data_IF_453508533126
#
_entry.id   IF_453508533126
#
_cell.length_a   1.000
_cell.length_b   1.000
_cell.length_c   1.000
_cell.angle_alpha   90.00
_cell.angle_beta   90.00
_cell.angle_gamma   90.00
#
_symmetry.space_group_name_H-M   'P 1'
#
loop_
_entity.id
_entity.type
_entity.pdbx_description
1 polymer ?
#
# COMPACT_ATOMS: atom_id res chain seq x y z
N UNK A 1 -50.14 26.41 42.67
CA UNK A 1 -48.89 25.80 41.82
C UNK A 1 -48.03 24.48 42.86
N UNK A 2 -48.50 23.29 42.16
CA UNK A 2 -47.71 21.87 42.56
C UNK A 2 -46.75 22.25 42.31
N UNK A 3 -45.83 22.04 43.43
CA UNK A 3 -44.40 21.60 43.30
C UNK A 3 -44.41 20.45 43.11
N UNK A 4 -43.13 19.99 42.07
CA UNK A 4 -42.76 19.17 41.48
C UNK A 4 -42.37 18.26 42.64
N UNK A 5 -42.98 16.52 42.62
CA UNK A 5 -42.46 15.99 44.02
C UNK A 5 -40.78 15.42 44.03
N UNK A 6 -40.05 15.45 44.83
CA UNK A 6 -38.93 15.33 45.12
C UNK A 6 -38.06 13.85 43.42
N UNK A 7 -39.17 12.89 43.31
CA UNK A 7 -38.79 12.04 42.66
C UNK A 7 -38.71 12.51 40.74
N UNK A 8 -39.57 13.98 40.70
CA UNK A 8 -39.05 14.10 39.54
C UNK A 8 -38.11 14.98 39.37
N UNK A 9 -36.90 15.35 40.32
CA UNK A 9 -36.30 15.62 40.04
C UNK A 9 -35.00 14.90 40.14
N UNK A 10 -35.19 13.95 40.91
CA UNK A 10 -33.96 12.92 41.00
C UNK A 10 -34.19 12.16 39.05
N UNK A 11 -35.88 11.99 38.41
CA UNK A 11 -35.44 11.24 37.51
C UNK A 11 -34.97 12.45 35.86
N UNK A 12 -35.22 13.48 36.44
CA UNK A 12 -34.86 14.52 35.86
C UNK A 12 -32.68 14.70 35.52
N UNK A 13 -32.60 14.69 36.69
CA UNK A 13 -31.10 14.64 37.27
C UNK A 13 -30.17 13.55 36.55
N UNK A 14 -30.74 12.04 36.36
CA UNK A 14 -30.57 11.20 36.02
C UNK A 14 -30.48 11.16 34.47
N UNK A 15 -31.59 11.60 33.60
CA UNK A 15 -31.49 11.85 32.13
C UNK A 15 -30.60 12.64 32.13
N UNK A 16 -30.12 14.23 32.72
CA UNK A 16 -28.92 15.37 32.09
C UNK A 16 -28.21 14.36 32.58
N UNK A 17 -27.50 13.79 33.51
CA UNK A 17 -26.44 13.20 33.46
C UNK A 17 -25.45 12.13 31.87
N UNK A 18 -27.43 10.88 32.19
CA UNK A 18 -27.15 10.34 30.68
C UNK A 18 -26.99 10.80 29.33
N UNK A 19 -27.22 11.69 29.30
CA UNK A 19 -27.50 13.14 27.89
C UNK A 19 -26.00 13.23 28.21
N UNK A 20 -25.43 13.83 29.76
CA UNK A 20 -23.93 14.62 29.29
C UNK A 20 -23.20 13.35 29.41
N UNK A 21 -22.86 12.49 29.58
CA UNK A 21 -21.92 11.35 29.34
C UNK A 21 -22.23 10.94 28.46
N UNK A 22 -23.36 10.83 27.44
CA UNK A 22 -23.31 10.07 25.82
C UNK A 22 -22.63 11.79 25.07
N UNK A 23 -23.14 13.05 25.34
CA UNK A 23 -22.27 13.90 24.99
C UNK A 23 -20.98 13.99 25.16
N UNK A 24 -20.58 13.96 26.46
CA UNK A 24 -18.75 13.47 26.39
C UNK A 24 -18.48 11.94 25.68
N UNK A 25 -18.74 11.09 25.97
CA UNK A 25 -18.73 9.92 25.10
C UNK A 25 -18.09 10.36 22.92
N UNK A 26 -19.68 10.89 22.88
CA UNK A 26 -19.87 11.28 20.76
C UNK A 26 -18.75 12.42 20.53
N UNK A 27 -18.14 13.20 21.83
CA UNK A 27 -17.38 14.02 21.52
C UNK A 27 -15.87 13.71 21.79
N UNK A 28 -15.48 12.14 22.23
CA UNK A 28 -14.68 11.76 22.71
C UNK A 28 -14.64 11.06 21.29
N UNK A 29 -15.49 10.17 20.61
CA UNK A 29 -15.58 9.76 19.65
C UNK A 29 -15.74 10.77 18.02
N UNK A 30 -16.51 11.63 18.50
CA UNK A 30 -16.10 12.00 17.16
C UNK A 30 -14.68 13.08 16.72
N UNK A 31 -14.08 12.90 17.76
CA UNK A 31 -12.39 13.45 17.20
C UNK A 31 -11.58 12.59 16.82
N UNK A 32 -12.19 11.60 15.43
CA UNK A 32 -11.46 11.00 14.67
C UNK A 32 -11.05 11.72 13.22
N UNK A 33 -10.36 13.03 13.86
CA UNK A 33 -9.92 13.78 13.22
C UNK A 33 -9.32 12.55 12.52
N UNK A 34 -9.11 12.57 11.04
CA UNK A 34 -8.23 12.26 9.65
C UNK A 34 -7.12 12.92 10.53
N UNK A 35 -5.96 12.20 10.89
CA UNK A 35 -5.06 12.46 10.49
C UNK A 35 -4.51 12.88 8.82
N UNK A 36 -4.99 14.06 8.62
CA UNK A 36 -4.73 14.42 6.93
C UNK A 36 -3.37 15.10 7.75
N UNK A 37 -1.94 14.20 8.23
CA UNK A 37 -0.85 14.22 8.09
C UNK A 37 -0.71 14.62 6.78
N UNK A 38 -0.89 16.30 6.34
CA UNK A 38 -0.53 16.57 5.26
C UNK A 38 0.92 16.12 5.17
N UNK A 39 1.38 14.78 5.11
CA UNK A 39 3.24 14.65 4.57
C UNK A 39 3.01 16.01 3.61
N UNK A 40 3.70 17.11 3.92
CA UNK A 40 4.84 17.91 3.15
C UNK A 40 5.90 17.27 2.95
N UNK A 41 6.18 16.18 2.21
CA UNK A 41 7.33 15.10 1.98
C UNK A 41 8.01 16.14 1.01
N UNK A 42 8.61 17.70 1.52
CA UNK A 42 9.40 18.27 0.95
C UNK A 42 11.22 17.63 1.29
N UNK A 43 10.67 16.04 1.16
CA UNK A 43 12.08 15.09 1.06
C UNK A 43 12.51 14.85 -0.34
N UNK A 44 13.86 14.54 -0.77
CA UNK A 44 14.36 14.68 -2.40
C UNK A 44 13.14 13.93 -2.70
N UNK A 45 12.71 14.39 -3.66
CA UNK A 45 11.70 14.00 -5.04
C UNK A 45 13.04 12.67 -5.70
N UNK A 46 12.65 11.73 -5.69
CA UNK A 46 13.37 10.92 -6.55
C UNK A 46 12.81 10.84 -7.94
N UNK A 47 12.76 11.70 -8.44
CA UNK A 47 11.42 12.04 -10.26
C UNK A 47 12.89 10.88 -10.82
N UNK A 48 11.87 9.89 -11.49
CA UNK A 48 12.61 8.58 -12.04
C UNK A 48 13.18 9.42 -13.65
N UNK A 49 14.49 9.20 -13.33
CA UNK A 49 15.42 9.11 -14.50
C UNK A 49 15.28 8.60 -15.80
N UNK A 50 15.76 9.06 -17.08
CA UNK A 50 15.61 8.43 -18.53
C UNK A 50 16.18 7.64 -18.35
N UNK A 51 17.48 6.91 -18.22
CA UNK A 51 18.16 5.76 -17.87
C UNK A 51 17.27 4.69 -17.05
N UNK A 52 16.53 5.25 -15.97
CA UNK A 52 15.27 4.26 -15.21
C UNK A 52 13.96 3.67 -16.15
N UNK A 53 13.64 4.44 -16.60
CA UNK A 53 12.94 4.15 -17.70
C UNK A 53 12.92 3.29 -18.66
N UNK A 54 14.12 3.70 -19.22
CA UNK A 54 14.62 2.86 -20.09
C UNK A 54 15.17 1.28 -19.38
N UNK A 55 15.52 1.13 -18.70
CA UNK A 55 16.16 0.22 -18.16
C UNK A 55 14.83 -0.79 -17.55
N UNK A 56 13.76 -0.17 -17.16
CA UNK A 56 11.65 -0.74 -16.71
C UNK A 56 11.55 -1.16 -17.67
N UNK A 57 11.64 -0.38 -19.27
CA UNK A 57 11.13 -0.87 -20.31
C UNK A 57 11.89 -2.33 -21.24
N UNK A 58 13.05 -2.27 -20.81
CA UNK A 58 13.80 -3.43 -20.82
C UNK A 58 13.35 -4.81 -20.28
N UNK A 59 12.74 -4.46 -19.20
CA UNK A 59 12.19 -5.38 -18.39
C UNK A 59 10.79 -6.05 -18.89
N UNK A 60 10.13 -5.48 -19.89
CA UNK A 60 8.97 -5.78 -20.18
C UNK A 60 8.73 -6.54 -21.14
N UNK A 61 7.94 -7.82 -21.23
CA UNK A 61 7.82 -9.21 -22.08
C UNK A 61 9.03 -10.05 -21.75
N UNK A 62 10.06 -9.64 -20.71
CA UNK A 62 10.43 -10.51 -20.24
C UNK A 62 9.71 -11.68 -18.99
N UNK A 63 10.37 -13.20 -19.09
CA UNK A 63 9.86 -14.18 -17.94
C UNK A 63 10.32 -13.90 -16.77
N UNK A 64 9.11 -13.55 -15.46
CA UNK A 64 9.60 -12.78 -14.60
C UNK A 64 10.68 -13.82 -13.76
N UNK A 65 11.28 -13.40 -12.97
CA UNK A 65 12.69 -14.33 -12.34
C UNK A 65 11.95 -14.93 -11.51
N UNK A 66 12.17 -16.74 -10.85
CA UNK A 66 11.27 -17.32 -9.70
C UNK A 66 12.34 -17.00 -8.64
N UNK A 67 10.97 -16.97 -7.61
CA UNK A 67 11.57 -17.25 -6.57
C UNK A 67 10.36 -17.92 -5.33
N UNK A 68 11.20 -18.26 -4.50
CA UNK A 68 10.61 -18.66 -3.28
C UNK A 68 11.52 -18.10 -2.29
N UNK A 69 10.08 -17.43 -1.32
CA UNK A 69 10.05 -16.50 -0.34
C UNK A 69 9.52 -16.34 0.73
N UNK A 70 9.96 -16.24 2.07
CA UNK A 70 9.39 -16.25 3.94
C UNK A 70 8.36 -14.69 3.30
N UNK A 71 7.41 -14.68 3.82
CA UNK A 71 6.69 -13.53 4.19
C UNK A 71 6.55 -12.63 5.61
N UNK A 72 6.41 -11.89 5.70
CA UNK A 72 6.03 -11.33 6.86
C UNK A 72 4.92 -11.92 7.59
N UNK A 73 3.37 -12.88 7.25
CA UNK A 73 2.53 -13.38 7.78
C UNK A 73 3.27 -14.72 8.17
N UNK A 74 4.53 -15.32 7.70
CA UNK A 74 4.52 -16.88 8.20
C UNK A 74 4.69 -17.58 6.63
N UNK A 75 3.94 -17.44 5.73
CA UNK A 75 3.78 -18.17 4.82
C UNK A 75 4.76 -18.30 3.74
N UNK A 76 4.99 -18.94 3.20
CA UNK A 76 6.12 -18.80 1.87
C UNK A 76 5.43 -18.86 0.56
N UNK A 77 5.77 -18.25 0.15
CA UNK A 77 5.04 -17.69 -1.55
C UNK A 77 6.37 -18.11 -2.29
N UNK A 78 5.61 -18.70 -3.67
CA UNK A 78 6.54 -18.77 -4.98
C UNK A 78 5.65 -17.97 -5.97
N UNK A 79 6.52 -17.90 -6.96
CA UNK A 79 6.44 -17.25 -8.33
C UNK A 79 5.47 -18.06 -8.81
N UNK A 80 5.73 -19.23 -8.97
CA UNK A 80 5.17 -20.38 -9.69
C UNK A 80 3.31 -20.53 -9.27
N UNK A 81 3.29 -20.57 -8.27
CA UNK A 81 2.03 -20.94 -7.02
C UNK A 81 0.98 -19.46 -7.68
N UNK A 82 1.77 -18.37 -7.55
CA UNK A 82 1.14 -16.93 -7.57
C UNK A 82 0.34 -16.83 -8.65
N UNK A 83 1.42 -16.75 -9.76
CA UNK A 83 0.45 -16.40 -11.00
C UNK A 83 -0.21 -17.70 -11.45
N UNK A 84 -0.44 -18.63 -10.99
CA UNK A 84 -1.72 -19.79 -11.00
C UNK A 84 -3.40 -19.09 -10.78
N UNK A 85 -3.16 -18.63 -9.45
CA UNK A 85 -4.26 -18.03 -8.70
C UNK A 85 -4.50 -16.76 -9.61
N UNK A 86 -3.42 -15.98 -10.01
CA UNK A 86 -3.92 -14.43 -10.79
C UNK A 86 -2.77 -13.46 -11.00
N UNK A 87 -3.16 -12.49 -11.76
CA UNK A 87 -2.07 -11.64 -11.83
C UNK A 87 -2.07 -11.21 -10.78
N UNK A 88 -0.17 -11.31 -10.47
CA UNK A 88 0.75 -10.57 -9.73
C UNK A 88 0.96 -9.33 -10.12
N UNK A 89 1.34 -8.77 -8.74
CA UNK A 89 1.77 -7.25 -8.63
C UNK A 89 2.89 -7.74 -7.17
N UNK A 90 3.79 -6.98 -7.88
CA UNK A 90 4.67 -6.85 -6.88
C UNK A 90 5.05 -5.40 -6.59
N UNK A 91 5.30 -4.91 -5.20
CA UNK A 91 5.70 -3.48 -5.02
C UNK A 91 6.84 -3.57 -4.14
N UNK A 92 8.02 -2.54 -4.69
CA UNK A 92 9.16 -3.05 -3.37
C UNK A 92 9.35 -1.32 -2.43
N UNK A 93 9.58 -2.02 -1.28
CA UNK A 93 9.93 -1.53 -0.22
C UNK A 93 10.92 -1.43 0.26
N UNK A 94 11.57 -0.70 0.58
CA UNK A 94 12.81 -0.37 1.21
C UNK A 94 12.62 0.23 2.98
N UNK A 95 12.80 -0.50 3.82
CA UNK A 95 12.79 0.19 5.40
C UNK A 95 13.91 1.45 5.27
N UNK A 96 12.60 2.74 6.39
CA UNK A 96 13.46 3.18 6.43
C UNK A 96 12.88 4.76 5.54
N UNK A 97 12.77 4.29 3.99
CA UNK A 97 12.19 4.98 2.84
C UNK A 97 11.12 5.93 3.20
N UNK A 98 11.12 7.53 3.39
CA UNK A 98 10.17 7.99 3.08
C UNK A 98 8.87 7.75 2.02
N UNK A 99 9.49 7.91 0.80
CA UNK A 99 9.16 7.52 -0.69
C UNK A 99 7.80 6.46 -0.39
N UNK A 100 8.79 4.87 0.13
CA UNK A 100 8.04 4.00 0.23
C UNK A 100 6.77 3.66 1.01
N UNK A 101 7.53 5.09 2.52
CA UNK A 101 6.13 5.22 3.25
C UNK A 101 4.95 6.33 2.52
N UNK A 102 5.39 6.89 1.76
CA UNK A 102 4.33 7.99 1.08
C UNK A 102 3.32 7.23 -0.14
N UNK A 103 4.03 5.83 -0.80
CA UNK A 103 3.61 5.40 -2.07
C UNK A 103 2.45 4.29 -1.44
N UNK A 104 2.73 4.10 0.16
CA UNK A 104 1.82 2.57 0.62
C UNK A 104 0.78 2.88 0.58
N UNK A 105 -0.28 4.13 1.09
CA UNK A 105 -1.65 4.23 1.15
C UNK A 105 -2.29 4.13 0.05
N UNK A 106 -1.39 4.45 -1.83
CA UNK A 106 -2.04 4.03 -3.19
C UNK A 106 -2.14 2.99 -3.15
N UNK A 107 -1.19 1.64 -2.92
CA UNK A 107 -1.17 0.31 -3.22
C UNK A 107 -2.14 -0.33 -2.32
N UNK A 108 -2.05 0.50 -1.19
CA UNK A 108 -3.19 -0.01 -0.33
C UNK A 108 -4.51 -0.08 -0.40
N UNK A 109 -4.54 1.19 -1.34
CA UNK A 109 -6.16 1.41 -2.19
C UNK A 109 -6.34 0.49 -3.09
N UNK A 110 -5.30 0.14 -3.67
CA UNK A 110 -5.13 -0.57 -4.99
C UNK A 110 -5.62 -1.85 -4.84
N UNK A 111 -5.13 -2.30 -3.77
CA UNK A 111 -5.23 -4.08 -3.04
C UNK A 111 -6.69 -4.11 -2.83
N UNK A 112 -7.33 -3.23 -2.20
CA UNK A 112 -8.96 -3.11 -1.96
C UNK A 112 -9.47 -3.06 -3.07
N UNK A 113 -8.96 -2.21 -3.76
CA UNK A 113 -9.57 -1.77 -5.12
C UNK A 113 -9.80 -3.41 -6.23
N UNK A 114 -8.53 -4.11 -5.52
CA UNK A 114 -8.86 -5.55 -6.59
C UNK A 114 -8.32 -6.74 -5.78
N UNK A 115 -9.36 -7.26 -5.39
CA UNK A 115 -9.16 -7.89 -4.31
C UNK A 115 -8.55 -9.57 -4.84
N UNK A 116 -8.91 -9.68 -6.20
CA UNK A 116 -8.94 -10.75 -6.78
C UNK A 116 -7.42 -10.90 -7.22
N UNK A 117 -6.35 -9.72 -7.50
CA UNK A 117 -5.64 -9.83 -7.70
C UNK A 117 -4.38 -10.05 -6.65
N UNK A 118 -3.34 -10.83 -7.03
CA UNK A 118 -2.20 -10.87 -5.76
C UNK A 118 -1.26 -9.76 -5.76
N UNK A 119 -1.41 -9.23 -4.89
CA UNK A 119 -0.29 -7.67 -4.51
C UNK A 119 0.29 -8.13 -3.47
N UNK A 120 1.55 -8.43 -3.34
CA UNK A 120 2.66 -8.61 -2.32
C UNK A 120 3.92 -7.89 -2.43
N UNK A 121 4.25 -7.28 -1.70
CA UNK A 121 5.55 -5.99 -1.57
C UNK A 121 6.95 -6.97 -1.28
N UNK A 122 7.87 -6.59 -1.70
CA UNK A 122 9.43 -7.11 -1.55
C UNK A 122 9.37 -5.84 -0.75
N UNK A 123 10.38 -6.62 0.33
CA UNK A 123 11.08 -5.53 1.56
C UNK A 123 12.41 -6.17 1.78
N UNK A 124 13.50 -5.34 2.29
CA UNK A 124 15.04 -5.25 2.36
C UNK A 124 15.55 -5.77 3.39
N UNK A 125 14.49 -6.40 4.00
CA UNK A 125 14.47 -6.72 5.84
C UNK A 125 14.33 -7.76 5.95
N UNK A 126 14.79 -8.47 7.20
CA UNK A 126 14.68 -9.80 7.58
C UNK A 126 13.12 -9.34 8.92
N UNK A 127 12.67 -10.58 9.06
CA UNK A 127 10.76 -11.07 9.62
C UNK A 127 11.00 -9.67 10.65
N UNK A 128 11.72 -9.14 11.32
CA UNK A 128 11.32 -8.81 13.03
C UNK A 128 11.63 -6.83 12.07
N UNK A 129 12.92 -6.58 11.87
CA UNK A 129 12.60 -5.03 11.22
C UNK A 129 11.54 -4.99 10.09
N UNK A 130 11.24 -5.72 9.30
CA UNK A 130 9.96 -6.32 7.92
C UNK A 130 8.71 -5.88 8.82
N UNK A 131 8.30 -6.50 10.00
CA UNK A 131 7.41 -6.45 10.54
C UNK A 131 7.09 -4.77 11.26
N UNK A 132 8.14 -4.19 11.97
CA UNK A 132 8.07 -2.81 12.60
C UNK A 132 7.36 -2.30 11.14
N UNK A 133 8.40 -2.28 10.04
CA UNK A 133 8.13 -1.36 9.17
C UNK A 133 6.58 -1.01 8.22
N UNK A 134 6.20 -2.57 8.69
CA UNK A 134 4.82 -2.70 7.40
C UNK A 134 4.06 -2.43 8.39
N UNK A 135 3.86 -2.51 9.88
CA UNK A 135 2.97 -2.11 10.86
C UNK A 135 3.04 -0.75 10.78
N UNK A 136 4.29 0.18 10.63
CA UNK A 136 4.41 1.28 10.87
C UNK A 136 4.04 2.52 9.54
N UNK A 137 3.82 1.68 8.15
CA UNK A 137 3.51 2.34 7.13
C UNK A 137 2.25 1.54 6.99
N UNK A 138 1.81 0.46 7.57
CA UNK A 138 0.05 0.58 7.38
C UNK A 138 -0.03 -0.97 6.25
N UNK A 139 0.81 -1.28 5.92
CA UNK A 139 0.65 -2.53 4.71
C UNK A 139 -0.35 -3.25 5.16
N UNK A 140 -1.34 -3.68 3.94
CA UNK A 140 -2.38 -4.43 3.89
C UNK A 140 -2.06 -5.39 2.89
N UNK A 141 -1.08 -5.94 2.77
CA UNK A 141 -0.99 -6.94 2.36
C UNK A 141 0.50 -7.93 2.52
N UNK A 142 1.03 -8.90 2.38
CA UNK A 142 1.67 -9.59 2.39
C UNK A 142 3.29 -9.11 1.62
N UNK A 143 5.01 -8.84 3.02
CA UNK A 143 5.80 -8.44 1.99
C UNK A 143 6.82 -9.83 1.89
N UNK A 144 6.79 -9.98 1.35
CA UNK A 144 8.90 -10.74 0.82
C UNK A 144 9.57 -10.25 1.50
N UNK A 145 10.33 -11.09 1.98
CA UNK A 145 11.69 -10.95 3.01
C UNK A 145 12.97 -11.33 2.01
N UNK A 146 13.34 -10.02 1.78
CA UNK A 146 14.41 -9.75 0.32
C UNK A 146 15.88 -9.29 0.96
N UNK A 147 16.10 -9.64 2.02
CA UNK A 147 17.23 -8.94 3.27
C UNK A 147 18.81 -8.94 2.37
N UNK A 148 18.68 -9.57 1.34
CA UNK A 148 19.83 -10.17 0.38
C UNK A 148 19.75 -9.02 -0.95
N UNK A 149 18.81 -8.70 -1.19
CA UNK A 149 18.49 -7.87 -2.49
C UNK A 149 18.44 -8.91 -3.74
N UNK A 150 18.14 -10.11 -3.83
CA UNK A 150 18.24 -11.02 -4.80
C UNK A 150 17.20 -10.78 -5.80
N UNK A 151 16.25 -10.61 -5.01
CA UNK A 151 14.72 -10.63 -5.76
C UNK A 151 15.31 -8.97 -6.27
N UNK A 152 15.40 -8.42 -5.78
CA UNK A 152 15.30 -6.64 -5.94
C UNK A 152 16.17 -6.48 -7.28
N UNK A 153 17.52 -7.19 -7.27
CA UNK A 153 18.49 -7.49 -8.03
C UNK A 153 17.92 -7.97 -9.83
N UNK A 154 17.34 -8.83 -9.10
CA UNK A 154 16.84 -10.08 -10.30
C UNK A 154 16.03 -9.03 -11.32
N UNK A 155 14.81 -8.56 -10.48
CA UNK A 155 13.52 -7.58 -11.73
C UNK A 155 14.37 -6.53 -11.84
N UNK A 156 15.91 -6.25 -11.90
CA UNK A 156 16.44 -4.60 -12.44
C UNK A 156 15.79 -3.57 -11.72
N UNK A 157 15.58 -3.41 -10.42
CA UNK A 157 14.78 -2.79 -9.30
C UNK A 157 16.16 -1.67 -8.56
N UNK A 158 15.91 -0.56 -9.12
CA UNK A 158 17.14 -0.26 -8.44
C UNK A 158 16.81 1.00 -7.23
N UNK A 159 15.42 1.44 -7.05
CA UNK A 159 14.81 2.20 -5.90
C UNK A 159 13.95 1.24 -5.27
N UNK A 160 13.20 1.70 -4.30
CA UNK A 160 11.87 1.56 -3.93
C UNK A 160 10.73 2.02 -4.67
N UNK A 161 9.43 1.96 -4.02
CA UNK A 161 8.16 2.15 -4.85
C UNK A 161 8.22 1.79 -6.46
N UNK A 162 9.22 0.47 -6.89
CA UNK A 162 8.90 0.35 -8.35
C UNK A 162 7.84 -0.28 -8.10
N UNK A 163 7.01 -0.93 -9.37
CA UNK A 163 5.95 -1.71 -9.26
C UNK A 163 6.12 -2.74 -10.43
N UNK A 164 5.96 -3.87 -10.22
CA UNK A 164 5.99 -5.09 -11.69
C UNK A 164 4.62 -5.84 -11.28
N UNK A 165 3.74 -5.74 -12.52
CA UNK A 165 2.62 -6.24 -12.86
C UNK A 165 3.02 -7.70 -13.83
N UNK A 166 2.95 -9.10 -13.37
CA UNK A 166 3.22 -10.10 -13.86
C UNK A 166 1.85 -10.67 -14.30
N UNK A 167 1.95 -11.63 -15.42
CA UNK A 167 0.24 -12.42 -15.97
C UNK A 167 0.38 -13.81 -15.19
N UNK A 168 -0.52 -14.25 -15.64
CA UNK A 168 -0.68 -15.71 -15.57
C UNK A 168 0.21 -16.72 -16.06
N UNK A 169 1.13 -16.27 -17.25
CA UNK A 169 1.93 -17.01 -18.05
C UNK A 169 3.08 -16.39 -17.44
N UNK A 170 3.24 -15.72 -16.59
CA UNK A 170 5.16 -15.27 -15.71
C UNK A 170 5.94 -14.44 -16.19
N UNK A 171 4.93 -13.56 -17.65
CA UNK A 171 5.47 -12.52 -18.38
C UNK A 171 5.15 -10.87 -17.49
N UNK A 172 6.47 -10.49 -17.50
CA UNK A 172 6.44 -9.32 -16.96
C UNK A 172 5.36 -7.81 -18.04
N UNK A 173 4.62 -7.99 -17.60
CA UNK A 173 3.36 -7.24 -18.61
C UNK A 173 3.38 -5.79 -18.07
N UNK A 174 4.09 -4.65 -17.23
CA UNK A 174 4.35 -3.56 -16.87
C UNK A 174 5.72 -3.79 -15.96
N UNK A 175 6.77 -2.43 -16.01
CA UNK A 175 7.31 -2.63 -15.19
C UNK A 175 7.77 -1.38 -14.48
N UNK A 176 7.07 -0.94 -13.62
CA UNK A 176 7.33 0.91 -13.45
C UNK A 176 8.54 1.12 -12.65
N UNK A 177 9.43 2.28 -13.14
CA UNK A 177 10.44 2.46 -11.93
C UNK A 177 10.02 3.55 -10.66
N UNK A 178 9.06 3.25 -10.62
CA UNK A 178 8.30 4.22 -9.45
C UNK A 178 6.54 4.59 -9.59
N UNK A 179 6.24 5.37 -9.24
CA UNK A 179 4.36 5.38 -8.94
C UNK A 179 4.06 6.93 -9.59
N UNK A 180 3.08 6.89 -9.99
CA UNK A 180 2.30 8.15 -10.34
C UNK A 180 0.62 8.06 -10.31
N UNK A 181 -0.07 9.37 -10.39
CA UNK A 181 -1.42 9.34 -10.42
C UNK A 181 -1.76 8.57 -11.93
N UNK A 182 -1.12 8.41 -13.00
CA UNK A 182 -1.80 7.80 -14.19
C UNK A 182 -1.34 6.65 -13.75
N UNK A 183 -0.30 6.16 -13.17
CA UNK A 183 0.36 4.87 -13.70
C UNK A 183 -0.47 3.99 -13.14
N UNK A 184 -1.12 4.75 -11.59
CA UNK A 184 -2.06 3.75 -10.42
C UNK A 184 -3.31 3.71 -11.58
N UNK A 185 -3.66 4.65 -12.09
CA UNK A 185 -4.96 4.15 -12.94
C UNK A 185 -5.16 3.44 -14.20
N UNK A 186 -3.78 3.31 -14.71
CA UNK A 186 -3.57 2.19 -15.72
C UNK A 186 -3.15 1.05 -15.19
N UNK A 187 -2.80 1.16 -13.97
CA UNK A 187 -2.34 -0.85 -13.20
C UNK A 187 -3.89 -0.91 -12.95
N UNK A 188 -4.72 0.13 -12.40
CA UNK A 188 -5.92 -0.42 -11.95
C UNK A 188 -6.58 -1.10 -13.45
N UNK A 189 -6.85 -0.39 -14.26
CA UNK A 189 -7.93 -0.24 -15.17
C UNK A 189 -6.97 -2.05 -16.17
N UNK A 190 -5.67 -1.94 -16.24
CA UNK A 190 -5.21 -3.43 -16.27
C UNK A 190 -5.23 -4.16 -15.46
N UNK A 191 -5.48 -4.63 -14.23
CA UNK A 191 -6.27 -5.10 -13.46
C UNK A 191 -7.33 -5.85 -13.54
N UNK A 192 -8.07 -4.99 -13.66
CA UNK A 192 -9.72 -4.76 -13.93
C UNK A 192 -9.83 -6.07 -14.88
N UNK A 193 -9.41 -5.76 -16.29
CA UNK A 193 -8.99 -6.87 -17.80
C UNK A 193 -8.81 -7.85 -17.17
N UNK A 194 -7.78 -8.17 -16.29
CA UNK A 194 -6.71 -9.04 -16.60
C UNK A 194 -8.02 -10.11 -15.02
N UNK A 195 -8.32 -9.44 -14.63
CA UNK A 195 -9.01 -10.32 -13.70
C UNK A 195 -10.81 -10.28 -13.78
N UNK A 196 -10.90 -10.25 -15.20
CA UNK A 196 -12.68 -9.98 -16.00
C UNK A 196 -13.41 -9.54 -14.84
N UNK A 197 -13.07 -8.04 -13.98
CA UNK A 197 -14.31 -7.50 -13.32
C UNK A 197 -13.85 -6.00 -13.66
N UNK A 198 -15.03 -5.14 -13.05
CA UNK A 198 -15.63 -4.04 -13.11
C UNK A 198 -13.97 -2.36 -12.89
N UNK A 199 -14.33 -1.75 -14.08
CA UNK A 199 -12.66 -0.60 -13.81
C UNK A 199 -13.27 -0.28 -12.38
N UNK A 200 -12.04 -0.30 -10.76
CA UNK A 200 -12.52 0.24 -9.59
C UNK A 200 -11.80 1.63 -9.77
N UNK A 201 -12.56 3.06 -9.90
CA UNK A 201 -11.63 4.47 -9.39
C UNK A 201 -10.55 3.91 -8.45
N UNK A 202 -9.23 4.20 -8.17
CA UNK A 202 -8.64 4.21 -6.96
C UNK A 202 -8.38 6.04 -6.99
N UNK A 203 -8.51 6.30 -6.24
CA UNK A 203 -8.30 7.59 -5.37
C UNK A 203 -6.68 7.73 -5.34
N UNK A 204 -6.74 8.85 -6.59
CA UNK A 204 -5.14 9.35 -6.25
C UNK A 204 -4.50 10.52 -5.53
N UNK A 205 -5.99 11.03 -4.84
CA UNK A 205 -5.62 12.06 -4.68
C UNK A 205 -4.45 12.39 -3.61
N UNK A 206 -3.78 13.77 -3.92
CA UNK A 206 -2.24 13.63 -3.73
C UNK A 206 -0.99 12.50 -4.19
N UNK A 207 -1.47 11.51 -5.07
CA UNK A 207 -0.75 10.93 -5.78
C UNK A 207 0.09 11.75 -6.84
N UNK A 208 1.88 11.53 -6.34
CA UNK A 208 2.57 12.57 -7.66
C UNK A 208 1.95 12.37 -9.11
N UNK A 209 1.80 13.55 -9.82
CA UNK A 209 1.58 13.82 -11.24
C UNK A 209 2.68 13.33 -12.19
N UNK A 210 3.81 13.52 -11.79
CA UNK A 210 4.93 13.04 -12.46
C UNK A 210 5.58 11.82 -11.85
N UNK A 211 6.24 11.11 -12.31
CA UNK A 211 6.65 9.77 -11.92
C UNK A 211 8.14 9.89 -10.44
N UNK A 212 7.77 9.49 -9.51
CA UNK A 212 8.41 9.63 -8.48
C UNK A 212 9.11 7.85 -8.25
N UNK A 213 10.11 7.67 -7.99
CA UNK A 213 10.39 6.65 -7.22
C UNK A 213 11.30 6.96 -6.21
N UNK A 214 11.41 5.67 -5.13
CA UNK A 214 11.72 5.72 -3.55
C UNK A 214 13.76 6.11 -3.57
N UNK A 215 13.80 5.45 -2.49
CA UNK A 215 15.13 5.70 -2.13
C UNK A 215 15.67 4.51 -2.93
N UNK A 216 17.70 4.84 -3.49
CA UNK A 216 17.77 3.63 -4.40
C UNK A 216 18.24 2.18 -3.05
N UNK A 217 18.55 1.30 -3.62
CA UNK A 217 18.91 0.06 -2.71
C UNK A 217 20.81 0.32 -2.99
N UNK A 218 20.73 -0.22 -2.21
CA UNK A 218 22.60 -0.64 -1.97
C UNK A 218 23.13 -1.76 -2.12
N UNK A 219 22.92 -2.03 -3.79
CA UNK A 219 22.87 -2.99 -4.84
C UNK A 219 24.70 -2.86 -5.11
#
# INVERSE_FOLDING_TARGET
MKRPGAIGVVALMLVLSILYAWFRLSSELGNWENPTTIITVETAKHVVTPSMAEASRGMVFRQAPAFTLKATDGAEYSLGKLIREGPLVLTFIKIGCPCSEAAQPFFNRLRAAYPHARILGVIDGDLGPANLWAKKIRVSYPLLLDPNLQLVRAYGVENSAYVVLVDQKGQIMMHWPGYSASMLQELGATLALLTRSAVRPIDTLNAPVEFYSGCPYDL
#
